data_IF_084712659513
#
_entry.id   IF_084712659513
#
_cell.length_a   1.000
_cell.length_b   1.000
_cell.length_c   1.000
_cell.angle_alpha   90.00
_cell.angle_beta   90.00
_cell.angle_gamma   90.00
#
_symmetry.space_group_name_H-M   'P 1'
#
loop_
_entity.id
_entity.type
_entity.pdbx_description
1 polymer ?
#
# COMPACT_ATOMS: atom_id res chain seq x y z
N UNK A 1 28.65 23.23 -74.49
CA UNK A 1 28.48 22.98 -73.01
C UNK A 1 27.61 22.92 -72.78
N UNK A 2 26.88 21.74 -71.99
CA UNK A 2 25.86 21.25 -70.80
C UNK A 2 26.30 21.22 -69.51
N UNK A 3 25.83 21.29 -68.39
CA UNK A 3 26.70 21.27 -67.31
C UNK A 3 26.32 19.72 -66.77
N UNK A 4 27.27 19.57 -65.62
CA UNK A 4 27.38 18.17 -65.10
C UNK A 4 26.35 18.30 -64.12
N UNK A 5 25.01 17.21 -63.57
CA UNK A 5 24.11 17.45 -62.77
C UNK A 5 25.18 16.47 -62.11
N UNK A 6 25.52 17.07 -60.85
CA UNK A 6 25.71 16.18 -59.57
C UNK A 6 24.63 15.66 -58.81
N UNK A 7 24.40 14.00 -58.62
CA UNK A 7 23.54 13.54 -57.79
C UNK A 7 24.15 13.29 -56.76
N UNK A 8 23.22 14.20 -55.89
CA UNK A 8 22.95 14.20 -54.40
C UNK A 8 22.46 13.00 -53.69
N UNK A 9 23.36 12.17 -53.34
CA UNK A 9 22.51 10.77 -52.47
C UNK A 9 22.14 11.36 -50.92
N UNK A 10 20.72 11.41 -51.02
CA UNK A 10 19.93 12.13 -49.79
C UNK A 10 19.83 10.92 -48.78
N UNK A 11 20.41 11.15 -47.77
CA UNK A 11 20.11 10.57 -46.89
C UNK A 11 19.43 10.02 -45.23
N UNK A 12 18.31 9.30 -45.94
CA UNK A 12 17.06 9.32 -44.92
C UNK A 12 17.30 8.77 -43.40
N UNK A 13 17.45 9.84 -43.03
CA UNK A 13 17.52 10.07 -40.94
C UNK A 13 16.67 8.86 -40.62
N UNK A 14 16.39 7.60 -40.71
CA UNK A 14 15.20 7.45 -39.62
C UNK A 14 15.44 7.47 -38.46
N UNK A 15 14.92 8.67 -37.51
CA UNK A 15 15.09 8.47 -36.07
C UNK A 15 14.09 7.34 -35.58
N UNK A 16 15.04 6.46 -34.85
CA UNK A 16 13.63 5.61 -34.11
C UNK A 16 13.15 6.01 -32.93
N UNK A 17 12.53 6.49 -32.70
CA UNK A 17 11.95 7.15 -31.38
C UNK A 17 12.02 5.44 -30.52
N UNK A 18 13.18 5.80 -29.23
CA UNK A 18 13.02 4.96 -28.28
C UNK A 18 11.67 5.39 -27.12
N UNK A 19 10.68 5.08 -27.42
CA UNK A 19 10.06 5.20 -26.18
C UNK A 19 9.99 4.91 -25.27
N UNK A 20 10.44 5.66 -23.87
CA UNK A 20 10.58 5.06 -22.81
C UNK A 20 9.49 4.98 -21.91
N UNK A 21 8.66 3.98 -21.42
CA UNK A 21 7.93 4.00 -20.04
C UNK A 21 8.66 3.83 -19.11
N UNK A 22 8.46 4.22 -18.31
CA UNK A 22 8.65 5.01 -16.85
C UNK A 22 7.65 3.98 -16.39
N UNK A 23 8.32 3.31 -14.90
CA UNK A 23 7.47 2.36 -14.03
C UNK A 23 6.52 3.42 -13.63
N UNK A 24 5.18 2.75 -13.93
CA UNK A 24 3.96 3.98 -13.13
C UNK A 24 2.99 2.89 -12.24
N UNK A 25 2.17 3.82 -11.66
CA UNK A 25 1.37 3.24 -10.39
C UNK A 25 0.12 3.20 -11.21
N UNK A 26 -0.49 2.19 -11.33
CA UNK A 26 -1.98 2.22 -12.32
C UNK A 26 -2.68 1.86 -10.32
N UNK A 27 -3.97 2.62 -10.51
CA UNK A 27 -5.22 2.90 -9.53
C UNK A 27 -5.98 2.11 -10.27
N UNK A 28 -6.94 1.47 -9.59
CA UNK A 28 -8.04 0.66 -10.34
C UNK A 28 -9.22 0.19 -9.21
N UNK A 29 -9.73 1.09 -9.43
CA UNK A 29 -11.01 1.70 -8.47
C UNK A 29 -12.41 0.24 -8.31
N UNK A 30 -12.64 0.09 -7.20
CA UNK A 30 -13.73 -1.09 -6.71
C UNK A 30 -14.68 -1.55 -7.98
N UNK A 31 -14.94 -0.47 -8.57
CA UNK A 31 -16.40 -0.33 -9.71
C UNK A 31 -15.24 -0.43 -11.23
N UNK A 32 -14.28 -0.97 -11.23
CA UNK A 32 -13.64 -1.65 -12.32
C UNK A 32 -13.99 -2.78 -12.52
N UNK A 33 -14.63 -2.85 -13.73
CA UNK A 33 -14.93 -3.69 -14.59
C UNK A 33 -14.29 -5.17 -14.66
N UNK A 34 -13.03 -5.07 -14.36
CA UNK A 34 -11.66 -6.15 -14.83
C UNK A 34 -11.72 -6.58 -12.77
N UNK A 35 -12.55 -6.39 -12.12
CA UNK A 35 -12.68 -7.25 -10.78
C UNK A 35 -14.14 -7.97 -11.11
N UNK A 36 -13.66 -9.20 -10.31
CA UNK A 36 -14.14 -10.23 -10.43
C UNK A 36 -15.01 -10.40 -8.80
N UNK A 37 -16.48 -10.07 -8.48
CA UNK A 37 -17.01 -10.28 -6.67
C UNK A 37 -17.53 -11.02 -7.71
N UNK A 38 -17.36 -12.26 -6.32
CA UNK A 38 -18.45 -13.15 -5.84
C UNK A 38 -19.87 -12.40 -5.39
N UNK A 39 -20.77 -13.59 -5.14
CA UNK A 39 -22.35 -12.93 -5.02
C UNK A 39 -22.82 -12.35 -3.89
N UNK A 40 -21.50 -12.26 -3.01
CA UNK A 40 -22.00 -12.02 -1.41
C UNK A 40 -21.47 -10.60 -1.74
N UNK A 41 -21.45 -9.66 -2.41
CA UNK A 41 -21.10 -8.26 -3.01
C UNK A 41 -21.73 -7.31 -3.18
N UNK A 42 -22.03 -6.27 -1.79
CA UNK A 42 -22.83 -4.90 -3.14
C UNK A 42 -22.32 -3.89 -3.18
N UNK A 43 -22.83 -3.33 -4.40
CA UNK A 43 -22.13 -1.92 -4.95
C UNK A 43 -23.10 -0.63 -3.62
N UNK A 44 -22.38 -0.66 -2.83
CA UNK A 44 -22.35 0.04 -1.38
C UNK A 44 -22.72 1.53 -1.59
N UNK A 45 -22.11 2.27 -2.08
CA UNK A 45 -22.49 3.52 -2.50
C UNK A 45 -23.95 3.77 -3.35
N UNK A 46 -24.81 3.12 -3.27
CA UNK A 46 -26.09 2.52 -4.10
C UNK A 46 -26.62 1.82 -3.46
N UNK A 47 -26.64 1.12 -1.98
CA UNK A 47 -26.88 0.06 -1.27
C UNK A 47 -27.68 1.51 -0.14
N UNK A 48 -29.18 1.36 -0.02
CA UNK A 48 -29.98 2.60 0.87
C UNK A 48 -29.85 1.39 2.10
N UNK A 49 -29.92 0.43 1.86
CA UNK A 49 -30.28 -0.87 2.97
C UNK A 49 -28.64 -1.21 3.68
N UNK A 50 -28.13 -1.13 3.18
CA UNK A 50 -26.69 -1.56 3.72
C UNK A 50 -26.18 -0.52 4.96
N UNK A 51 -25.82 -1.09 5.79
CA UNK A 51 -25.37 -0.26 7.57
C UNK A 51 -24.30 0.50 7.11
N UNK A 52 -23.28 -0.08 6.25
CA UNK A 52 -21.98 1.01 6.29
C UNK A 52 -22.37 1.81 5.22
N UNK A 53 -22.33 3.20 5.77
CA UNK A 53 -22.81 4.15 4.89
C UNK A 53 -21.47 5.29 5.21
N UNK A 54 -20.49 5.02 4.65
CA UNK A 54 -19.28 6.00 4.38
C UNK A 54 -19.38 7.74 3.48
N UNK A 55 -18.82 8.18 3.93
CA UNK A 55 -18.82 9.52 3.58
C UNK A 55 -17.93 9.63 1.79
N UNK A 56 -19.24 9.58 0.87
CA UNK A 56 -18.41 9.29 -0.81
C UNK A 56 -17.29 10.14 -1.08
N UNK A 57 -17.26 11.49 -1.04
CA UNK A 57 -15.95 12.28 -0.97
C UNK A 57 -14.90 12.00 -0.67
N UNK A 58 -14.92 10.80 0.50
CA UNK A 58 -13.71 10.43 1.44
C UNK A 58 -12.88 8.93 0.97
N UNK A 59 -13.68 8.49 -0.04
CA UNK A 59 -13.45 7.10 -1.04
C UNK A 59 -13.02 7.93 -2.28
N UNK A 60 -12.26 6.62 -3.11
CA UNK A 60 -11.95 6.69 -4.22
C UNK A 60 -13.18 6.54 -5.06
N UNK A 61 -13.17 7.23 -6.34
CA UNK A 61 -14.06 7.82 -7.13
C UNK A 61 -15.79 7.89 -6.65
N UNK A 62 -15.80 8.02 -5.26
CA UNK A 62 -17.34 8.41 -5.15
C UNK A 62 -17.48 6.60 -4.56
N UNK A 63 -17.09 5.52 -4.64
CA UNK A 63 -17.48 4.39 -4.36
C UNK A 63 -17.14 3.39 -3.90
N UNK A 64 -17.64 2.40 -3.41
CA UNK A 64 -17.28 1.25 -2.40
C UNK A 64 -18.13 -0.23 -3.44
N UNK A 65 -16.99 -1.09 -2.92
CA UNK A 65 -17.69 -2.61 -2.91
C UNK A 65 -17.54 -3.09 -1.29
N UNK A 66 -18.75 -3.63 -0.65
CA UNK A 66 -19.55 -3.87 0.79
C UNK A 66 -19.44 -5.33 0.66
N UNK A 67 -19.04 -6.08 1.72
CA UNK A 67 -19.93 -7.33 1.91
C UNK A 67 -19.41 -7.78 3.11
N UNK A 68 -20.58 -8.87 4.07
CA UNK A 68 -20.36 -9.35 5.44
C UNK A 68 -20.59 -10.73 4.89
N UNK A 69 -19.87 -11.55 5.85
CA UNK A 69 -19.81 -13.11 5.38
C UNK A 69 -19.92 -13.25 6.99
N UNK A 70 -21.09 -14.13 7.16
CA UNK A 70 -21.92 -15.25 8.29
C UNK A 70 -20.97 -16.17 8.22
N UNK A 71 -20.98 -16.69 9.76
CA UNK A 71 -20.12 -18.34 10.38
C UNK A 71 -20.68 -18.87 9.19
N UNK A 72 -21.64 -19.05 8.86
CA UNK A 72 -22.30 -20.20 8.14
C UNK A 72 -22.86 -20.20 6.68
N UNK A 73 -22.14 -19.10 6.07
CA UNK A 73 -21.95 -18.34 4.88
C UNK A 73 -21.65 -18.86 3.90
N UNK A 74 -21.68 -18.84 2.49
CA UNK A 74 -20.82 -19.21 1.55
C UNK A 74 -19.69 -17.86 1.63
N UNK A 75 -18.27 -18.35 0.77
CA UNK A 75 -17.11 -17.66 0.57
C UNK A 75 -17.97 -16.02 -0.01
N UNK A 76 -17.54 -15.46 0.24
CA UNK A 76 -16.97 -13.84 -0.02
C UNK A 76 -16.12 -13.92 -0.80
N UNK A 77 -15.58 -12.91 -1.91
CA UNK A 77 -14.27 -12.97 -2.40
C UNK A 77 -14.43 -12.38 -3.18
N UNK A 78 -13.30 -11.21 -3.73
CA UNK A 78 -13.15 -10.58 -4.84
C UNK A 78 -11.92 -10.93 -5.58
N UNK A 79 -11.52 -10.69 -6.91
CA UNK A 79 -10.51 -11.61 -7.69
C UNK A 79 -10.07 -10.23 -8.55
N UNK A 80 -8.69 -10.02 -8.48
CA UNK A 80 -8.11 -9.10 -10.27
C UNK A 80 -6.55 -10.15 -10.18
N UNK A 81 -6.70 -9.93 -11.79
CA UNK A 81 -5.03 -10.14 -12.62
C UNK A 81 -4.25 -8.76 -12.66
N UNK A 82 -3.35 -8.51 -12.73
CA UNK A 82 -2.34 -6.96 -12.79
C UNK A 82 -1.18 -7.82 -13.32
N UNK A 83 -0.67 -6.73 -14.46
CA UNK A 83 0.85 -7.08 -14.88
C UNK A 83 1.76 -6.45 -14.22
N UNK A 84 2.53 -6.44 -12.94
CA UNK A 84 3.12 -5.56 -12.24
C UNK A 84 4.30 -6.07 -11.26
N UNK A 85 4.89 -5.15 -10.38
CA UNK A 85 6.34 -4.97 -9.67
C UNK A 85 5.98 -4.71 -8.31
N UNK A 86 4.53 -4.72 -7.83
CA UNK A 86 4.22 -4.56 -6.41
C UNK A 86 2.37 -4.47 -6.49
N UNK A 87 1.70 -4.53 -5.64
CA UNK A 87 0.09 -4.55 -5.43
C UNK A 87 0.01 -3.77 -3.94
N UNK A 88 -0.47 -2.94 -3.71
CA UNK A 88 -1.31 -2.27 -2.88
C UNK A 88 -2.73 -2.47 -2.32
N UNK A 89 -3.62 -3.10 -1.61
CA UNK A 89 -5.05 -3.38 -1.69
C UNK A 89 -5.60 -2.12 -0.21
N UNK A 90 -6.52 -1.07 -0.82
CA UNK A 90 -6.95 -0.41 0.09
C UNK A 90 -8.46 -0.84 0.18
N UNK A 91 -8.95 -0.01 1.59
CA UNK A 91 -10.65 -0.32 2.07
C UNK A 91 -11.00 0.53 3.22
N UNK A 92 -11.96 0.10 3.54
CA UNK A 92 -12.63 1.60 4.33
C UNK A 92 -13.02 0.40 5.98
N UNK A 93 -12.30 0.75 6.41
CA UNK A 93 -12.61 -0.24 8.04
C UNK A 93 -13.56 0.63 8.85
N UNK A 94 -14.71 -0.13 9.22
CA UNK A 94 -15.98 0.78 9.88
C UNK A 94 -15.56 0.34 11.82
N UNK A 95 -14.77 1.50 12.19
CA UNK A 95 -14.93 1.69 13.38
C UNK A 95 -15.97 1.72 13.95
N UNK A 96 -17.16 1.21 13.95
CA UNK A 96 -18.49 1.12 14.78
C UNK A 96 -18.75 -0.24 15.60
N UNK A 97 -18.84 -0.05 16.86
CA UNK A 97 -18.94 -1.29 17.58
C UNK A 97 -20.96 -1.51 18.21
N UNK A 98 -21.22 -2.01 17.24
CA UNK A 98 -23.19 -2.36 17.58
C UNK A 98 -23.13 -3.15 18.53
N UNK A 99 -23.54 -3.39 19.82
CA UNK A 99 -24.23 -4.17 20.31
C UNK A 99 -25.45 -4.54 20.25
N UNK A 100 -26.45 -4.28 19.38
CA UNK A 100 -28.13 -4.76 19.01
C UNK A 100 -28.06 -5.53 17.70
N UNK A 101 -27.31 -5.22 17.16
CA UNK A 101 -27.50 -5.54 15.85
C UNK A 101 -26.55 -7.06 15.84
N UNK A 102 -27.19 -7.73 14.65
CA UNK A 102 -26.66 -9.32 14.19
C UNK A 102 -25.65 -9.26 12.90
N UNK A 103 -24.61 -8.04 13.08
CA UNK A 103 -23.58 -8.25 11.99
C UNK A 103 -22.46 -7.37 12.53
N UNK A 104 -21.55 -8.06 11.94
CA UNK A 104 -20.03 -8.11 12.43
C UNK A 104 -19.53 -6.94 11.46
N UNK A 105 -18.60 -5.88 12.01
CA UNK A 105 -17.42 -4.70 11.91
C UNK A 105 -16.20 -4.90 11.50
N UNK A 106 -16.06 -6.58 12.21
CA UNK A 106 -14.77 -7.06 12.33
C UNK A 106 -14.15 -7.28 10.97
N UNK A 107 -12.77 -7.00 10.48
CA UNK A 107 -12.95 -7.40 9.60
C UNK A 107 -11.59 -8.68 9.69
N UNK A 108 -11.38 -9.92 8.80
CA UNK A 108 -10.67 -11.32 8.67
C UNK A 108 -10.51 -10.90 7.57
N UNK A 109 -9.34 -11.20 7.20
CA UNK A 109 -9.02 -11.32 5.16
C UNK A 109 -8.28 -12.41 5.04
N UNK A 110 -8.64 -13.60 3.99
CA UNK A 110 -7.26 -14.42 3.54
C UNK A 110 -7.09 -13.54 2.24
N UNK A 111 -5.75 -12.74 2.16
CA UNK A 111 -5.41 -12.51 0.91
C UNK A 111 -4.15 -13.68 0.04
N UNK A 112 -5.00 -13.63 -0.98
CA UNK A 112 -3.98 -14.97 -1.71
C UNK A 112 -3.88 -14.42 -3.11
N UNK A 113 -1.97 -14.18 -3.34
CA UNK A 113 -1.44 -13.56 -4.00
C UNK A 113 -0.38 -14.60 -4.89
N UNK A 114 -0.70 -15.47 -6.05
CA UNK A 114 0.13 -16.77 -6.66
C UNK A 114 -0.05 -17.14 -6.20
N UNK A 115 -0.79 -17.75 -5.35
CA UNK A 115 -1.31 -18.88 -4.68
C UNK A 115 -0.36 -18.53 -2.92
N UNK A 116 0.41 -17.34 -2.90
CA UNK A 116 0.79 -17.68 -1.85
C UNK A 116 -0.20 -16.51 -0.88
N UNK A 117 -0.68 -17.05 0.47
CA UNK A 117 -1.55 -16.54 1.16
C UNK A 117 -1.21 -15.69 2.48
N UNK A 118 -1.62 -14.81 2.39
CA UNK A 118 -1.47 -13.60 3.96
C UNK A 118 -2.46 -13.40 4.71
N UNK A 119 -2.99 -13.28 5.63
CA UNK A 119 -3.77 -12.62 6.66
C UNK A 119 -3.76 -11.00 6.70
N UNK A 120 -5.26 -10.65 6.85
CA UNK A 120 -5.57 -9.00 7.57
C UNK A 120 -6.70 -9.13 8.19
N UNK A 121 -6.25 -8.45 9.73
CA UNK A 121 -7.43 -8.67 10.55
C UNK A 121 -7.41 -7.55 11.17
N UNK A 122 -8.40 -6.74 11.77
CA UNK A 122 -8.93 -5.60 12.19
C UNK A 122 -9.73 -5.67 13.16
N UNK A 123 -10.22 -5.40 13.98
CA UNK A 123 -11.27 -5.36 15.42
C UNK A 123 -11.59 -3.72 15.30
N UNK A 124 -13.07 -3.76 15.20
CA UNK A 124 -13.63 -2.13 14.96
C UNK A 124 -13.34 -1.64 16.97
N UNK A 125 -12.57 0.00 16.29
CA UNK A 125 -12.18 0.62 17.43
C UNK A 125 -14.21 0.98 17.73
N UNK A 126 -13.99 1.23 18.96
CA UNK A 126 -15.76 1.81 19.24
C UNK A 126 -15.75 3.69 19.26
N UNK A 127 -14.99 4.26 18.07
CA UNK A 127 -15.25 5.46 17.67
C UNK A 127 -16.27 6.14 16.87
N UNK A 128 -17.37 5.20 16.54
CA UNK A 128 -18.45 5.77 15.67
C UNK A 128 -18.05 6.31 14.41
N UNK A 129 -16.89 5.51 13.54
CA UNK A 129 -16.26 6.35 12.47
C UNK A 129 -15.95 5.71 11.48
N UNK A 130 -15.23 5.70 10.27
CA UNK A 130 -14.61 5.19 9.19
C UNK A 130 -13.68 5.63 9.16
N UNK A 131 -12.17 4.56 8.46
CA UNK A 131 -11.37 4.62 8.65
C UNK A 131 -10.58 4.56 7.37
N UNK A 132 -10.65 5.82 6.14
CA UNK A 132 -10.88 5.81 4.98
C UNK A 132 -9.00 5.15 4.47
N UNK A 133 -9.12 4.85 2.87
CA UNK A 133 -7.24 4.59 2.76
C UNK A 133 -7.41 3.48 3.85
N UNK A 134 -7.38 2.48 4.51
CA UNK A 134 -6.71 1.77 5.25
C UNK A 134 -6.17 0.69 4.30
N UNK A 135 -4.59 0.20 4.24
CA UNK A 135 -3.64 -0.13 3.64
C UNK A 135 -4.31 -1.89 4.39
N UNK A 136 -4.98 -2.66 3.26
CA UNK A 136 -5.15 -4.00 4.04
C UNK A 136 -4.10 -5.06 3.23
N UNK A 137 -3.49 -4.79 2.70
CA UNK A 137 -2.64 -5.72 2.15
C UNK A 137 -1.50 -4.60 1.19
N UNK A 138 0.12 -5.25 1.22
CA UNK A 138 0.89 -4.63 0.48
C UNK A 138 2.32 -5.75 0.47
N UNK A 139 1.97 -5.78 -1.38
CA UNK A 139 3.21 -6.71 -1.39
C UNK A 139 4.57 -5.83 -2.78
N UNK A 140 5.73 -5.54 -2.77
CA UNK A 140 6.81 -4.82 -3.76
C UNK A 140 7.54 -6.15 -4.04
N UNK A 141 8.16 -5.77 -5.07
CA UNK A 141 9.56 -6.48 -5.77
C UNK A 141 8.82 -7.88 -6.37
N UNK A 142 7.57 -7.93 -6.81
CA UNK A 142 7.21 -9.02 -7.78
C UNK A 142 7.89 -9.17 -8.68
N UNK A 143 8.65 -9.91 -9.83
CA UNK A 143 9.15 -10.14 -11.34
C UNK A 143 8.12 -9.36 -11.79
N UNK A 144 8.15 -8.69 -13.27
CA UNK A 144 7.44 -7.93 -14.11
C UNK A 144 6.42 -9.21 -14.54
N UNK A 145 5.32 -9.60 -14.12
CA UNK A 145 4.51 -10.81 -14.72
C UNK A 145 3.35 -10.97 -14.83
N UNK A 146 2.34 -11.23 -14.75
CA UNK A 146 1.09 -11.35 -14.88
C UNK A 146 0.83 -11.83 -13.28
N UNK A 147 0.16 -11.29 -12.68
CA UNK A 147 -0.38 -11.92 -11.37
C UNK A 147 -1.77 -12.26 -11.06
N UNK A 148 -2.28 -12.82 -10.38
CA UNK A 148 -3.74 -13.05 -9.51
C UNK A 148 -3.32 -12.30 -7.84
N UNK A 149 -4.77 -12.02 -7.48
CA UNK A 149 -4.86 -11.83 -6.54
C UNK A 149 -6.50 -11.82 -6.38
N UNK A 150 -6.43 -12.57 -5.21
CA UNK A 150 -8.08 -13.15 -4.37
C UNK A 150 -7.63 -12.58 -3.20
N UNK A 151 -8.86 -11.97 -2.73
CA UNK A 151 -9.01 -11.09 -1.12
C UNK A 151 -10.25 -11.91 -1.05
N UNK A 152 -10.56 -13.03 -0.28
CA UNK A 152 -11.68 -13.90 0.63
C UNK A 152 -11.92 -12.98 2.30
N UNK A 153 -12.92 -12.98 2.35
CA UNK A 153 -13.34 -12.95 3.97
C UNK A 153 -14.24 -13.70 4.26
N UNK A 154 -13.20 -14.53 5.67
CA UNK A 154 -12.82 -15.46 6.90
C UNK A 154 -14.08 -15.09 7.14
N UNK A 155 -15.14 -16.32 7.67
CA UNK A 155 -16.18 -16.13 8.68
C UNK A 155 -16.58 -15.01 9.91
N UNK A 156 -17.59 -14.24 9.90
CA UNK A 156 -17.75 -13.40 11.14
C UNK A 156 -16.98 -12.06 10.55
N UNK A 157 -16.70 -11.84 9.18
CA UNK A 157 -15.91 -10.74 8.75
C UNK A 157 -16.98 -9.84 7.86
N UNK A 158 -16.83 -8.58 7.85
CA UNK A 158 -16.96 -7.68 6.96
C UNK A 158 -16.21 -6.76 6.40
N UNK A 159 -16.19 -6.43 5.32
CA UNK A 159 -14.87 -5.47 4.16
C UNK A 159 -15.50 -4.42 3.13
N UNK A 160 -15.08 -3.22 3.29
CA UNK A 160 -16.09 -2.05 2.50
C UNK A 160 -14.54 -2.09 1.63
N UNK A 161 -14.49 -2.70 0.80
CA UNK A 161 -13.36 -2.68 -0.66
C UNK A 161 -13.19 -1.14 -1.47
N UNK A 162 -12.07 -0.67 -1.50
CA UNK A 162 -12.70 0.83 -2.14
C UNK A 162 -11.30 0.88 -3.46
N UNK A 163 -10.42 0.78 -3.35
CA UNK A 163 -9.40 0.61 -4.55
C UNK A 163 -7.94 -0.50 -4.61
N UNK A 164 -7.60 -0.90 -5.67
CA UNK A 164 -5.81 -1.13 -5.58
C UNK A 164 -5.10 -0.50 -5.99
N UNK A 165 -3.79 -0.34 -5.76
CA UNK A 165 -2.97 0.17 -6.46
C UNK A 165 -1.84 -0.94 -7.16
N UNK A 166 -1.05 -1.23 -8.31
CA UNK A 166 -0.09 -1.52 -8.55
C UNK A 166 1.11 -1.01 -9.56
N UNK A 167 2.37 -1.03 -9.66
CA UNK A 167 3.28 -0.47 -9.96
C UNK A 167 3.73 -1.12 -11.42
N UNK A 168 3.68 -1.12 -12.25
CA UNK A 168 4.48 -1.55 -13.70
C UNK A 168 5.93 -1.53 -13.66
N UNK A 169 6.06 -2.12 -14.69
CA UNK A 169 7.88 -2.14 -14.62
C UNK A 169 8.33 -1.02 -15.64
N UNK A 170 9.06 -0.84 -15.17
CA UNK A 170 10.25 0.16 -16.54
C UNK A 170 10.51 -0.38 -17.55
N UNK A 171 10.59 -0.06 -18.74
CA UNK A 171 10.88 -0.81 -19.90
C UNK A 171 12.42 -0.74 -20.16
N UNK A 172 13.12 -0.21 -19.40
CA UNK A 172 14.66 0.16 -19.76
C UNK A 172 15.67 -1.31 -19.15
N UNK A 173 14.42 -2.32 -19.05
CA UNK A 173 14.93 -3.48 -18.38
C UNK A 173 15.18 -4.84 -19.95
N UNK A 174 14.69 -4.32 -21.22
CA UNK A 174 14.88 -5.08 -22.33
C UNK A 174 16.62 -5.56 -22.31
N UNK A 175 17.35 -5.73 -22.03
CA UNK A 175 18.52 -6.53 -22.07
C UNK A 175 18.71 -7.59 -22.43
N UNK A 176 18.95 -8.23 -23.66
CA UNK A 176 19.22 -9.31 -24.48
C UNK A 176 19.67 -9.98 -23.95
N UNK A 177 19.10 -11.16 -23.41
CA UNK A 177 19.54 -12.66 -23.01
C UNK A 177 19.75 -13.27 -24.36
N UNK A 178 21.07 -12.96 -25.19
CA UNK A 178 21.21 -13.64 -26.33
C UNK A 178 22.34 -15.35 -25.51
N UNK A 179 21.50 -15.67 -25.49
CA UNK A 179 22.51 -17.28 -25.04
C UNK A 179 23.13 -17.81 -25.73
N UNK A 180 24.74 -17.90 -25.76
CA UNK A 180 25.46 -17.87 -26.68
C UNK A 180 25.81 -19.75 -25.65
N UNK A 181 25.46 -20.37 -26.84
CA UNK A 181 25.52 -21.92 -26.26
C UNK A 181 27.20 -21.73 -26.18
N UNK A 182 27.73 -22.57 -24.95
CA UNK A 182 29.48 -22.35 -24.83
C UNK A 182 29.40 -23.83 -24.18
N UNK A 183 29.54 -24.88 -25.07
CA UNK A 183 29.65 -26.45 -24.44
C UNK A 183 31.33 -26.58 -24.07
N UNK A 184 31.86 -26.95 -22.75
CA UNK A 184 33.13 -27.66 -22.72
C UNK A 184 32.79 -28.51 -21.89
N UNK A 185 33.61 -29.80 -21.97
CA UNK A 185 33.13 -30.92 -21.36
C UNK A 185 34.54 -31.21 -19.50
N UNK A 186 34.17 -31.51 -18.66
CA UNK A 186 34.64 -33.04 -18.06
C UNK A 186 36.35 -32.89 -17.77
N UNK A 187 36.67 -33.16 -16.54
CA UNK A 187 37.40 -33.72 -16.03
C UNK A 187 38.67 -33.44 -14.76
N UNK A 188 38.68 -33.76 -13.44
CA UNK A 188 39.84 -33.48 -12.74
C UNK A 188 40.06 -33.90 -11.55
N UNK A 189 39.48 -34.77 -10.92
CA UNK A 189 39.43 -35.45 -9.36
C UNK A 189 40.95 -35.63 -8.41
N UNK A 190 41.16 -34.83 -7.58
CA UNK A 190 42.75 -35.74 -6.70
C UNK A 190 42.55 -35.08 -5.51
N UNK A 191 42.66 -35.83 -4.63
CA UNK A 191 42.60 -36.20 -3.07
C UNK A 191 43.04 -35.36 -2.18
N UNK A 192 43.38 -34.41 -0.85
CA UNK A 192 44.03 -35.17 0.29
C UNK A 192 44.91 -35.08 1.26
N UNK A 193 44.28 -33.77 2.40
CA UNK A 193 45.37 -34.10 3.65
C UNK A 193 44.66 -32.43 4.53
N UNK A 194 43.97 -32.51 5.07
CA UNK A 194 44.55 -32.31 6.69
C UNK A 194 46.08 -31.59 7.10
N UNK A 195 46.34 -30.44 7.62
CA UNK A 195 46.93 -30.35 9.50
C UNK A 195 46.02 -29.35 9.97
N UNK A 196 46.92 -29.32 11.35
CA UNK A 196 45.57 -29.15 12.41
C UNK A 196 46.49 -27.44 13.03
N UNK A 197 45.27 -27.05 13.59
CA UNK A 197 45.67 -26.17 15.24
C UNK A 197 45.53 -24.59 15.31
N UNK A 198 44.37 -24.35 15.96
CA UNK A 198 44.61 -23.16 17.24
C UNK A 198 45.38 -22.25 17.20
N UNK A 199 44.74 -20.89 17.25
CA UNK A 199 44.95 -20.10 18.25
C UNK A 199 43.62 -19.08 18.58
N UNK A 200 43.65 -19.10 19.84
CA UNK A 200 42.57 -18.20 20.83
C UNK A 200 42.88 -16.71 20.89
N UNK A 201 42.55 -15.83 20.31
CA UNK A 201 42.87 -14.61 21.73
C UNK A 201 41.68 -13.98 21.70
N UNK A 202 41.60 -13.35 22.85
CA UNK A 202 40.45 -12.63 23.57
C UNK A 202 40.38 -11.02 23.41
N UNK A 203 39.30 -10.48 23.54
CA UNK A 203 38.97 -9.63 24.67
C UNK A 203 39.28 -7.95 23.86
N UNK A 204 38.28 -7.19 23.56
CA UNK A 204 38.20 -5.55 23.65
C UNK A 204 36.84 -5.34 23.87
N UNK A 205 35.85 -4.66 24.95
CA UNK A 205 35.13 -3.95 25.16
C UNK A 205 35.95 -2.90 24.88
N UNK A 206 34.56 -1.99 23.93
CA UNK A 206 34.55 -0.25 23.99
C UNK A 206 33.37 0.01 24.43
N UNK A 207 32.91 0.64 25.61
CA UNK A 207 31.94 1.78 25.88
C UNK A 207 32.51 2.94 25.27
N UNK A 208 31.27 3.51 24.05
CA UNK A 208 31.25 4.91 23.78
C UNK A 208 30.02 5.90 24.74
N UNK A 209 30.63 6.02 25.48
CA UNK A 209 29.85 7.25 26.15
C UNK A 209 28.78 8.33 25.26
N UNK A 210 27.85 8.54 25.69
CA UNK A 210 27.00 9.54 25.16
C UNK A 210 27.30 11.16 24.96
N UNK A 211 26.96 12.38 24.43
CA UNK A 211 26.72 13.39 24.70
C UNK A 211 24.98 13.53 24.57
N UNK A 212 24.62 14.50 25.74
CA UNK A 212 23.30 14.90 25.15
C UNK A 212 23.29 16.42 24.75
N UNK A 213 22.75 16.68 23.65
CA UNK A 213 22.26 18.31 23.97
C UNK A 213 21.36 18.43 22.32
N UNK A 214 19.91 18.35 22.28
CA UNK A 214 19.22 19.76 21.66
C UNK A 214 17.55 19.46 21.77
N UNK A 215 16.89 19.50 22.70
CA UNK A 215 15.55 19.98 22.85
C UNK A 215 14.97 21.70 22.48
N UNK A 216 14.31 21.31 21.43
CA UNK A 216 13.57 22.58 20.86
C UNK A 216 12.06 22.73 21.56
N UNK A 217 12.21 23.86 21.52
CA UNK A 217 10.75 24.76 22.00
C UNK A 217 9.32 24.28 22.14
N UNK A 218 9.14 24.42 23.97
CA UNK A 218 8.03 24.43 24.80
C UNK A 218 7.73 25.97 25.02
N UNK A 219 6.60 26.31 24.26
CA UNK A 219 5.63 27.63 24.59
C UNK A 219 5.95 28.55 25.29
N UNK A 220 6.34 29.65 25.79
CA UNK A 220 6.27 30.66 26.55
C UNK A 220 5.04 31.08 27.22
N UNK A 221 4.68 30.49 28.63
CA UNK A 221 3.76 31.16 29.65
C UNK A 221 4.14 32.62 30.11
N UNK A 222 3.38 33.46 30.32
CA UNK A 222 3.75 34.47 30.61
C UNK A 222 3.01 34.81 31.95
N UNK A 223 3.85 34.87 33.33
CA UNK A 223 3.59 34.95 34.48
C UNK A 223 4.21 36.41 35.09
N UNK A 224 2.92 37.30 35.59
CA UNK A 224 2.87 38.81 36.69
C UNK A 224 2.49 38.32 37.42
N UNK A 225 3.69 39.26 38.93
CA UNK A 225 3.65 39.24 40.07
C UNK A 225 2.93 40.33 40.34
N UNK A 226 2.12 41.17 41.04
CA UNK A 226 1.64 42.05 41.99
C UNK A 226 2.47 41.87 43.27
N UNK A 227 2.99 43.34 44.19
CA UNK A 227 3.26 43.15 44.92
C UNK A 227 2.64 42.81 46.30
N UNK A 228 1.68 42.11 46.53
CA UNK A 228 1.07 40.97 47.62
C UNK A 228 1.34 39.81 47.12
N UNK A 229 2.25 39.34 46.45
CA UNK A 229 3.13 38.20 46.57
C UNK A 229 1.72 36.44 46.34
N UNK A 230 0.84 36.75 45.69
CA UNK A 230 -0.42 35.94 45.24
C UNK A 230 -0.08 35.48 44.08
N UNK A 231 -0.50 34.01 43.33
CA UNK A 231 0.16 33.62 42.59
C UNK A 231 -1.02 33.29 41.85
N UNK A 232 -1.48 34.13 41.02
CA UNK A 232 -3.53 33.96 39.88
C UNK A 232 -3.12 33.30 38.00
N UNK A 233 -3.46 31.87 38.32
CA UNK A 233 -3.05 31.30 36.89
C UNK A 233 -4.27 32.21 36.27
N UNK A 234 -4.07 32.64 34.98
CA UNK A 234 -5.11 33.23 34.06
C UNK A 234 -5.41 32.29 32.92
N UNK A 235 -6.62 31.38 33.01
CA UNK A 235 -7.30 30.75 32.03
C UNK A 235 -8.11 31.22 30.76
N UNK A 236 -7.14 31.51 30.17
CA UNK A 236 -8.62 32.28 29.03
C UNK A 236 -9.05 31.35 28.42
N UNK A 237 -10.41 31.09 28.76
CA UNK A 237 -11.29 30.63 27.80
C UNK A 237 -11.93 31.13 27.16
N UNK A 238 -12.37 30.48 25.73
CA UNK A 238 -12.66 31.54 24.46
C UNK A 238 -14.26 30.76 24.70
N UNK A 239 -14.56 31.93 24.70
CA UNK A 239 -16.20 31.64 24.48
C UNK A 239 -16.88 32.89 23.41
N UNK A 240 -17.43 32.79 21.94
CA UNK A 240 -18.42 33.18 21.58
C UNK A 240 -18.77 34.23 21.05
N UNK A 241 -19.30 34.57 20.14
CA UNK A 241 -19.84 35.90 19.27
C UNK A 241 -20.86 35.39 18.75
N UNK A 242 -21.75 35.92 18.80
CA UNK A 242 -23.18 35.70 18.11
C UNK A 242 -23.19 36.89 17.15
N UNK A 243 -23.60 37.18 15.61
CA UNK A 243 -23.87 38.14 15.50
C UNK A 243 -25.69 37.99 14.81
N UNK A 244 -26.33 39.06 14.93
CA UNK A 244 -27.83 38.85 14.84
C UNK A 244 -28.06 40.56 14.28
N UNK A 245 -28.81 40.39 13.72
CA UNK A 245 -29.66 41.59 13.13
C UNK A 245 -29.46 42.63 11.68
N UNK A 246 -30.24 42.25 10.12
CA UNK A 246 -31.61 43.14 10.46
C UNK A 246 -32.70 42.13 9.79
#
# INVERSE_FOLDING_TARGET
MLPRIRSGLLALVISTFVGFTLAATVTVDDADSGITYSSGWNVGNTCAECFAQPDKPSTHGGTWHDSTRGENSTENFFEYSFQGTSLNIYGILVNIVIREYLFTTNVDLTITLDGQSSTYVHAPADTNSYAYQSLVFSKSGLSNTAHAVRVTLNPSSAFLFDYLEYTTADATSTTAGTSTTSSSQTSGTSSGLTTTASTISSGSSRTSSSPSSSLSAVGSVSISTDSSGAIHTVDTSVSAANAASS
#
